data_IF_207505110428
#
_entry.id   IF_207505110428
#
_cell.length_a   1.000
_cell.length_b   1.000
_cell.length_c   1.000
_cell.angle_alpha   90.00
_cell.angle_beta   90.00
_cell.angle_gamma   90.00
#
_symmetry.space_group_name_H-M   'P 1'
#
loop_
_entity.id
_entity.type
_entity.pdbx_description
1 polymer ?
#
# COMPACT_ATOMS: atom_id res chain seq x y z
N UNK A 1 -15.92 3.17 17.19
CA UNK A 1 -15.42 4.75 17.82
C UNK A 1 -15.67 5.35 16.85
N UNK A 2 -16.26 6.61 16.73
CA UNK A 2 -16.80 7.77 15.73
C UNK A 2 -15.87 8.29 14.74
N UNK A 3 -16.25 8.35 13.33
CA UNK A 3 -15.35 8.91 12.91
C UNK A 3 -16.30 9.99 11.96
N UNK A 4 -15.54 10.69 11.09
CA UNK A 4 -16.23 12.01 10.27
C UNK A 4 -15.95 11.99 9.40
N UNK A 5 -16.53 12.46 8.15
CA UNK A 5 -16.30 12.99 6.66
C UNK A 5 -17.37 14.01 6.48
N UNK A 6 -16.57 15.23 5.88
CA UNK A 6 -17.13 16.61 5.66
C UNK A 6 -17.22 16.83 4.26
N UNK A 7 -17.91 17.68 3.70
CA UNK A 7 -18.82 17.15 2.78
C UNK A 7 -19.66 18.42 1.95
N UNK A 8 -19.15 19.37 1.09
CA UNK A 8 -19.77 20.45 0.38
C UNK A 8 -21.04 19.90 -0.30
N UNK A 9 -22.05 21.58 -0.03
CA UNK A 9 -23.27 21.38 -1.08
C UNK A 9 -23.60 22.28 -1.88
N UNK A 10 -22.08 23.28 -2.46
CA UNK A 10 -22.08 23.81 -3.00
C UNK A 10 -22.44 23.18 -4.71
N UNK A 11 -21.51 22.07 -5.05
CA UNK A 11 -22.21 21.52 -6.36
C UNK A 11 -23.05 20.44 -5.92
N UNK A 12 -23.77 21.04 -6.75
CA UNK A 12 -25.21 20.11 -7.10
C UNK A 12 -25.11 18.72 -7.34
N UNK A 13 -24.18 18.21 -8.46
CA UNK A 13 -23.80 17.65 -9.08
C UNK A 13 -22.93 15.99 -8.56
N UNK A 14 -22.10 17.07 -7.84
CA UNK A 14 -21.62 16.25 -6.50
C UNK A 14 -22.22 16.12 -5.27
N UNK A 15 -22.48 16.92 -4.96
CA UNK A 15 -24.24 16.10 -3.50
C UNK A 15 -24.80 15.44 -4.14
N UNK A 16 -25.29 14.85 -5.34
CA UNK A 16 -26.00 14.18 -5.68
C UNK A 16 -25.62 12.88 -5.38
N UNK A 17 -24.20 12.67 -5.89
CA UNK A 17 -23.28 11.32 -5.36
C UNK A 17 -23.25 11.22 -4.09
N UNK A 18 -23.12 11.86 -3.35
CA UNK A 18 -23.16 12.11 -2.22
C UNK A 18 -24.51 11.32 -1.30
N UNK A 19 -25.67 12.17 -1.31
CA UNK A 19 -26.66 11.57 -1.38
C UNK A 19 -26.77 10.27 -2.00
N UNK A 20 -26.52 10.05 -3.20
CA UNK A 20 -26.81 8.82 -3.85
C UNK A 20 -26.18 7.74 -3.13
N UNK A 21 -24.85 7.70 -2.45
CA UNK A 21 -23.96 6.91 -1.46
C UNK A 21 -24.87 6.52 -0.15
N UNK A 22 -25.14 7.51 0.44
CA UNK A 22 -26.06 7.62 2.00
C UNK A 22 -27.18 6.82 1.52
N UNK A 23 -28.10 6.79 0.25
CA UNK A 23 -29.22 6.50 0.27
C UNK A 23 -29.51 5.05 0.09
N UNK A 24 -27.92 4.52 -0.71
CA UNK A 24 -27.68 3.33 -1.06
C UNK A 24 -27.24 2.56 -0.23
N UNK A 25 -26.35 2.74 0.84
CA UNK A 25 -25.81 2.48 1.92
C UNK A 25 -24.02 2.05 1.48
N UNK A 26 -23.58 2.53 0.82
CA UNK A 26 -22.29 2.68 0.56
C UNK A 26 -21.07 3.30 0.76
N UNK A 27 -20.21 3.42 0.96
CA UNK A 27 -19.03 4.34 1.01
C UNK A 27 -18.16 3.94 -0.77
N UNK A 28 -17.95 5.80 -0.78
CA UNK A 28 -17.38 5.54 -2.02
C UNK A 28 -15.99 6.05 -1.54
N UNK A 29 -14.68 4.69 -2.09
CA UNK A 29 -13.42 5.11 -1.94
C UNK A 29 -13.05 6.01 -3.77
N UNK A 30 -11.75 7.00 -2.84
CA UNK A 30 -11.48 7.46 -4.16
C UNK A 30 -10.08 6.87 -4.41
N UNK A 31 -10.15 7.16 -5.73
CA UNK A 31 -8.40 6.58 -6.02
C UNK A 31 -7.40 7.58 -5.16
N UNK A 32 -6.38 7.01 -4.82
CA UNK A 32 -4.97 7.66 -4.14
C UNK A 32 -4.46 8.47 -5.06
N UNK A 33 -4.59 7.94 -6.17
CA UNK A 33 -3.94 9.16 -7.29
C UNK A 33 -4.58 10.76 -6.76
N UNK A 34 -5.98 11.00 -6.58
CA UNK A 34 -7.13 11.77 -6.04
C UNK A 34 -6.72 12.57 -5.61
N UNK A 35 -6.00 12.13 -4.17
CA UNK A 35 -5.64 13.14 -2.76
C UNK A 35 -4.88 14.49 -3.28
N UNK A 36 -5.43 15.10 -2.78
CA UNK A 36 -5.26 16.81 -2.94
C UNK A 36 -3.62 17.29 -2.32
N UNK A 37 -2.93 16.01 -1.64
CA UNK A 37 -1.33 16.28 -1.56
C UNK A 37 -0.64 14.95 -2.71
N UNK A 38 0.21 15.42 -3.91
CA UNK A 38 0.55 14.67 -4.50
C UNK A 38 1.75 13.92 -3.99
N UNK A 39 2.62 13.85 -2.72
CA UNK A 39 3.37 12.84 -1.86
C UNK A 39 2.73 12.53 -1.21
N UNK A 40 1.56 12.13 -0.97
CA UNK A 40 0.75 11.57 0.55
C UNK A 40 0.84 9.96 -0.55
N UNK A 41 0.91 8.98 0.21
CA UNK A 41 0.75 7.55 0.28
C UNK A 41 1.32 7.20 -0.78
N UNK A 42 2.69 7.48 -1.45
CA UNK A 42 3.92 7.26 -2.11
C UNK A 42 5.13 6.50 -1.35
N UNK A 43 5.58 5.34 -2.45
CA UNK A 43 6.64 5.05 -1.65
C UNK A 43 7.67 5.69 -1.89
N UNK A 44 8.74 6.26 -1.17
CA UNK A 44 9.92 6.89 -0.95
C UNK A 44 11.03 6.19 -1.07
N UNK A 45 11.80 5.99 -2.29
CA UNK A 45 13.11 5.34 -2.18
C UNK A 45 13.95 5.87 -3.06
N UNK A 46 15.52 5.57 -2.38
CA UNK A 46 16.23 5.84 -2.90
C UNK A 46 17.48 4.84 -3.75
N UNK A 47 17.63 4.97 -5.09
CA UNK A 47 18.11 4.36 -6.18
C UNK A 47 19.70 4.08 -5.59
N UNK A 48 20.20 4.67 -5.21
CA UNK A 48 22.01 5.25 -4.23
C UNK A 48 22.13 3.98 -3.42
N UNK A 49 20.84 4.54 -2.37
CA UNK A 49 20.82 3.79 -1.17
C UNK A 49 20.31 2.38 -1.28
N UNK A 50 20.15 2.08 -1.97
CA UNK A 50 19.21 0.28 -2.24
C UNK A 50 20.72 -0.21 -2.93
N UNK A 51 21.26 0.04 -4.04
CA UNK A 51 23.06 0.08 -4.68
C UNK A 51 23.63 -0.55 -3.21
N UNK A 52 23.66 0.43 -2.48
CA UNK A 52 24.62 0.19 -1.16
C UNK A 52 24.46 -0.69 -0.14
N UNK A 53 22.99 -0.68 0.13
CA UNK A 53 22.61 -2.13 1.00
C UNK A 53 22.36 -3.16 0.19
N UNK A 54 22.50 -3.49 -1.17
CA UNK A 54 22.67 -4.60 -2.13
C UNK A 54 23.66 -5.27 -1.97
N UNK A 55 24.48 -4.33 -2.06
CA UNK A 55 26.45 -4.74 -2.34
C UNK A 55 26.50 -5.07 -0.98
N UNK A 56 26.60 -4.14 0.45
CA UNK A 56 26.56 -4.78 1.64
C UNK A 56 26.45 -5.94 1.94
N UNK A 57 24.62 -6.36 1.58
CA UNK A 57 24.42 -7.76 1.64
C UNK A 57 24.78 -8.65 0.89
N UNK A 58 25.17 -8.82 -0.29
CA UNK A 58 25.81 -9.62 -1.04
C UNK A 58 26.96 -9.75 -0.87
N UNK A 59 27.75 -8.34 -0.53
CA UNK A 59 29.53 -9.23 -0.05
C UNK A 59 29.43 -9.74 1.66
N UNK A 60 28.67 -9.19 2.53
CA UNK A 60 28.89 -10.02 3.66
C UNK A 60 28.16 -11.71 3.65
N UNK A 61 27.18 -12.29 2.45
CA UNK A 61 26.23 -13.32 2.46
C UNK A 61 26.75 -13.86 1.47
N UNK A 62 27.96 -13.73 0.43
CA UNK A 62 28.34 -13.84 -0.43
C UNK A 62 28.77 -15.84 -0.88
N UNK A 63 28.72 -16.47 -0.22
CA UNK A 63 28.81 -18.06 0.03
C UNK A 63 27.50 -18.61 -0.09
N UNK A 64 26.51 -17.81 0.79
CA UNK A 64 25.36 -18.10 1.12
C UNK A 64 24.17 -18.19 -0.57
N UNK A 65 24.59 -16.89 -0.74
CA UNK A 65 24.29 -16.50 -2.27
C UNK A 65 24.53 -17.40 -3.44
N UNK A 66 26.26 -17.66 -3.92
CA UNK A 66 26.52 -18.50 -4.54
C UNK A 66 25.88 -20.36 -4.23
N UNK A 67 26.04 -20.60 -3.24
CA UNK A 67 25.47 -21.97 -2.65
C UNK A 67 23.72 -21.72 -3.46
N UNK A 68 23.01 -21.03 -2.91
CA UNK A 68 21.77 -20.60 -3.49
C UNK A 68 21.69 -20.87 -5.22
N UNK A 69 22.25 -20.25 -5.77
CA UNK A 69 22.73 -19.99 -6.92
C UNK A 69 22.79 -21.38 -7.98
N UNK A 70 24.20 -21.93 -7.40
CA UNK A 70 24.21 -23.35 -7.81
C UNK A 70 23.22 -23.61 -7.73
N UNK A 71 23.24 -24.16 -6.32
CA UNK A 71 21.73 -25.35 -6.12
C UNK A 71 20.62 -25.10 -7.23
N UNK A 72 20.20 -23.86 -7.03
CA UNK A 72 19.27 -23.94 -8.23
C UNK A 72 19.23 -23.70 -9.68
N UNK A 73 20.51 -23.60 -10.43
CA UNK A 73 20.94 -24.10 -11.43
C UNK A 73 20.96 -25.74 -11.78
N UNK A 74 21.78 -26.02 -10.51
CA UNK A 74 21.33 -27.67 -10.94
C UNK A 74 20.48 -28.50 -10.11
N UNK A 75 19.49 -28.23 -10.13
CA UNK A 75 18.32 -28.98 -9.12
C UNK A 75 17.94 -29.57 -10.08
N UNK A 76 17.84 -29.53 -11.45
CA UNK A 76 17.57 -29.98 -12.30
C UNK A 76 19.08 -31.34 -12.25
N UNK A 77 19.89 -31.63 -12.09
CA UNK A 77 20.69 -32.20 -12.11
C UNK A 77 21.13 -33.30 -10.84
N UNK A 78 20.38 -34.23 -10.10
CA UNK A 78 20.34 -34.36 -8.04
C UNK A 78 21.66 -34.77 -8.28
N UNK A 79 22.46 -34.96 -8.86
CA UNK A 79 23.67 -36.04 -9.06
C UNK A 79 24.84 -34.80 -8.49
N UNK A 80 24.82 -33.19 -8.62
CA UNK A 80 25.30 -32.59 -8.63
C UNK A 80 24.74 -31.70 -7.24
N UNK A 81 23.46 -31.77 -6.85
CA UNK A 81 23.21 -31.35 -5.29
C UNK A 81 23.91 -31.58 -4.54
N UNK A 82 23.66 -33.19 -4.33
CA UNK A 82 24.31 -34.17 -3.25
C UNK A 82 25.87 -33.85 -3.29
N UNK A 83 26.60 -33.04 -4.04
CA UNK A 83 28.00 -32.88 -4.68
C UNK A 83 28.37 -31.23 -3.94
N UNK A 84 27.41 -30.69 -3.66
CA UNK A 84 27.70 -28.88 -3.29
C UNK A 84 27.10 -28.76 -1.90
N UNK A 85 26.98 -29.10 -1.33
CA UNK A 85 26.68 -29.62 0.26
C UNK A 85 27.77 -29.72 1.13
N UNK A 86 29.14 -30.45 0.59
CA UNK A 86 29.57 -30.98 1.63
C UNK A 86 30.94 -29.71 1.23
N UNK A 87 30.83 -28.60 0.26
CA UNK A 87 31.49 -27.63 -0.78
C UNK A 87 31.46 -26.76 0.72
N UNK A 88 32.77 -26.49 1.68
CA UNK A 88 32.98 -25.40 2.34
C UNK A 88 32.96 -23.89 1.66
N UNK A 89 32.49 -22.82 2.60
CA UNK A 89 32.74 -21.12 1.72
C UNK A 89 33.77 -20.53 1.20
N UNK A 90 34.92 -21.17 2.02
CA UNK A 90 36.32 -21.12 1.28
C UNK A 90 36.53 -21.39 -0.09
N UNK A 91 36.09 -22.68 -0.12
CA UNK A 91 36.30 -23.01 -1.57
C UNK A 91 34.69 -22.90 -2.81
N UNK A 92 33.88 -22.41 -2.02
CA UNK A 92 33.07 -21.53 -2.96
C UNK A 92 33.58 -19.90 -3.57
N UNK A 93 34.32 -19.36 -2.69
CA UNK A 93 34.73 -18.14 -3.08
C UNK A 93 36.38 -18.28 -3.34
N UNK A 94 36.84 -19.40 -3.87
CA UNK A 94 38.27 -19.44 -4.36
C UNK A 94 37.52 -20.15 -5.86
N UNK A 95 36.88 -20.90 -5.60
CA UNK A 95 36.02 -21.53 -7.43
C UNK A 95 35.47 -19.75 -7.57
N UNK A 96 35.24 -18.80 -6.83
CA UNK A 96 34.47 -17.60 -7.68
C UNK A 96 35.86 -17.05 -8.17
N UNK A 97 36.69 -16.84 -7.04
CA UNK A 97 37.89 -16.08 -7.76
C UNK A 97 38.56 -16.90 -8.85
N UNK A 98 38.65 -17.87 -9.14
CA UNK A 98 39.28 -18.63 -9.88
C UNK A 98 38.65 -18.72 -11.42
N UNK A 99 36.90 -18.67 -11.45
CA UNK A 99 36.35 -18.06 -12.57
C UNK A 99 36.36 -16.87 -13.09
N UNK A 100 36.41 -15.55 -12.14
CA UNK A 100 36.95 -14.13 -12.26
C UNK A 100 38.12 -13.98 -13.11
N UNK A 101 39.31 -14.49 -12.40
CA UNK A 101 40.99 -14.87 -12.99
C UNK A 101 40.70 -15.46 -14.23
N UNK A 102 40.00 -15.86 -14.47
CA UNK A 102 40.02 -17.61 -16.10
C UNK A 102 40.76 -18.63 -15.10
N UNK A 103 41.02 -18.66 -13.81
CA UNK A 103 42.08 -19.82 -13.76
C UNK A 103 41.90 -20.97 -13.35
N UNK A 104 40.02 -20.85 -13.60
CA UNK A 104 38.76 -22.31 -13.26
C UNK A 104 39.59 -23.62 -14.06
N UNK A 105 39.64 -23.21 -15.29
CA UNK A 105 39.97 -24.62 -16.01
C UNK A 105 41.34 -25.12 -15.51
N UNK A 106 42.42 -24.47 -15.46
CA UNK A 106 43.17 -25.37 -14.59
C UNK A 106 43.60 -25.20 -13.10
N UNK A 107 42.15 -25.64 -12.74
CA UNK A 107 41.78 -26.41 -11.52
C UNK A 107 41.50 -27.40 -11.89
N UNK A 108 40.35 -27.25 -12.94
CA UNK A 108 39.50 -28.83 -13.26
C UNK A 108 40.96 -29.43 -13.87
N UNK A 109 41.54 -29.15 -15.26
CA UNK A 109 42.74 -30.15 -15.30
C UNK A 109 43.28 -30.60 -13.71
N UNK A 110 43.91 -29.90 -12.74
CA UNK A 110 44.81 -30.07 -12.02
C UNK A 110 43.80 -30.95 -11.12
N UNK A 111 42.51 -31.23 -11.46
CA UNK A 111 41.90 -31.87 -10.34
C UNK A 111 41.37 -33.45 -11.15
N UNK A 112 41.57 -33.60 -12.65
CA UNK A 112 41.80 -34.97 -13.33
C UNK A 112 40.77 -34.89 -14.25
N UNK A 113 40.14 -33.62 -14.38
CA UNK A 113 39.43 -33.27 -15.56
C UNK A 113 39.70 -33.60 -16.71
N UNK A 114 38.92 -33.95 -17.93
CA UNK A 114 39.26 -33.98 -18.77
C UNK A 114 38.52 -32.90 -19.81
N UNK A 115 39.29 -32.70 -20.51
CA UNK A 115 39.12 -32.00 -21.96
C UNK A 115 37.26 -31.77 -22.59
N UNK A 116 37.02 -32.57 -22.23
CA UNK A 116 35.13 -33.15 -22.27
C UNK A 116 34.77 -32.22 -21.59
N UNK A 117 35.20 -32.67 -20.23
CA UNK A 117 34.45 -32.12 -18.73
C UNK A 117 34.35 -30.40 -19.13
N UNK A 118 35.36 -30.02 -18.85
CA UNK A 118 35.77 -28.66 -19.31
C UNK A 118 34.91 -27.84 -20.39
N UNK A 119 34.76 -28.86 -21.39
CA UNK A 119 33.92 -28.39 -22.79
C UNK A 119 32.68 -28.40 -22.40
N UNK A 120 32.42 -29.21 -21.54
CA UNK A 120 30.76 -29.79 -21.17
C UNK A 120 30.74 -28.32 -20.09
N UNK A 121 31.42 -28.32 -19.24
CA UNK A 121 31.42 -27.02 -18.30
C UNK A 121 30.92 -25.59 -19.12
N UNK A 122 32.15 -25.13 -19.54
CA UNK A 122 32.08 -23.81 -20.57
C UNK A 122 30.77 -24.03 -21.22
N UNK A 123 30.25 -25.14 -22.02
CA UNK A 123 29.00 -25.24 -22.52
C UNK A 123 27.99 -24.68 -21.59
N UNK A 124 27.86 -25.33 -20.50
CA UNK A 124 27.03 -24.93 -19.93
C UNK A 124 26.83 -24.15 -18.94
N UNK A 125 28.15 -23.06 -18.67
CA UNK A 125 28.50 -21.60 -17.96
C UNK A 125 27.82 -21.07 -19.22
N UNK A 126 28.13 -20.98 -20.62
CA UNK A 126 27.54 -20.44 -21.48
C UNK A 126 26.43 -20.42 -21.84
N UNK A 127 25.51 -21.49 -21.86
CA UNK A 127 24.29 -21.41 -21.64
C UNK A 127 23.42 -21.07 -20.20
N UNK A 128 24.05 -21.10 -18.93
CA UNK A 128 23.57 -20.53 -18.02
C UNK A 128 23.59 -18.58 -18.02
N UNK A 129 25.01 -18.17 -18.41
CA UNK A 129 25.11 -16.78 -18.98
C UNK A 129 23.88 -16.43 -20.00
N UNK A 130 23.67 -17.29 -20.79
CA UNK A 130 22.53 -16.92 -21.98
C UNK A 130 21.38 -17.05 -21.52
N UNK A 131 20.95 -17.79 -20.67
CA UNK A 131 19.84 -18.04 -19.64
C UNK A 131 19.33 -16.75 -18.95
N UNK A 132 20.91 -16.36 -18.22
CA UNK A 132 20.47 -15.22 -17.36
C UNK A 132 20.45 -14.02 -18.19
N UNK A 133 20.71 -13.73 -19.37
CA UNK A 133 20.82 -12.55 -20.49
C UNK A 133 19.51 -12.44 -20.77
N UNK A 134 18.71 -13.51 -21.24
CA UNK A 134 17.29 -14.15 -21.91
C UNK A 134 16.27 -13.62 -20.55
N UNK A 135 16.87 -14.06 -19.56
CA UNK A 135 15.74 -13.91 -18.74
C UNK A 135 16.05 -11.81 -17.72
N UNK A 136 16.99 -11.72 -18.04
CA UNK A 136 16.99 -10.74 -17.48
C UNK A 136 15.95 -9.62 -17.80
N UNK A 137 15.45 -9.72 -19.24
CA UNK A 137 13.83 -9.10 -19.62
C UNK A 137 12.93 -9.53 -19.14
N UNK A 138 12.78 -10.55 -18.37
CA UNK A 138 11.75 -11.53 -17.69
C UNK A 138 12.19 -10.36 -16.37
N UNK A 139 13.23 -10.54 -15.11
CA UNK A 139 13.12 -10.46 -14.42
C UNK A 139 13.11 -8.92 -14.24
N UNK A 140 13.09 -7.73 -14.92
CA UNK A 140 13.40 -6.60 -14.98
C UNK A 140 11.92 -6.57 -15.49
N UNK A 141 10.98 -7.41 -16.06
CA UNK A 141 9.60 -6.75 -16.76
C UNK A 141 8.71 -7.24 -15.63
N UNK A 142 9.31 -7.94 -14.52
CA UNK A 142 8.48 -8.53 -13.18
C UNK A 142 9.06 -7.45 -12.06
N UNK A 143 10.06 -7.02 -12.01
CA UNK A 143 10.63 -5.92 -10.90
C UNK A 143 10.20 -4.50 -11.54
N UNK A 144 9.77 -4.25 -12.82
CA UNK A 144 9.43 -2.91 -13.44
C UNK A 144 7.83 -2.06 -12.70
N UNK A 145 7.19 -3.05 -12.19
CA UNK A 145 5.94 -2.61 -11.59
C UNK A 145 6.13 -2.10 -10.22
N UNK A 146 7.20 -2.69 -9.61
CA UNK A 146 7.31 -2.29 -8.24
C UNK A 146 8.81 -1.54 -8.51
N UNK A 147 9.13 -1.22 -9.08
CA UNK A 147 10.37 0.03 -9.08
C UNK A 147 9.26 1.49 -9.53
N UNK A 148 7.72 0.94 -10.51
CA UNK A 148 7.17 1.90 -11.21
C UNK A 148 5.70 1.97 -9.95
N UNK A 149 5.72 1.67 -8.81
CA UNK A 149 4.54 1.91 -7.95
C UNK A 149 4.13 3.14 -8.35
N UNK A 150 4.44 3.79 -8.04
CA UNK A 150 4.27 5.24 -7.38
C UNK A 150 3.08 6.21 -9.07
N UNK A 151 3.79 5.33 -10.33
CA UNK A 151 2.67 5.58 -11.91
C UNK A 151 1.75 5.16 -11.82
N UNK A 152 1.85 3.38 -11.63
CA UNK A 152 1.49 2.21 -11.89
C UNK A 152 0.14 2.25 -10.61
N UNK A 153 0.57 2.03 -9.48
CA UNK A 153 -0.18 1.00 -8.98
C UNK A 153 -1.43 2.06 -7.99
N UNK A 154 -1.09 3.69 -8.05
CA UNK A 154 -1.51 4.51 -7.13
C UNK A 154 -3.16 4.94 -7.71
N UNK A 155 -3.31 4.39 -9.19
CA UNK A 155 -4.47 4.36 -9.84
C UNK A 155 -5.64 3.28 -9.13
N UNK A 156 -4.72 2.05 -8.82
CA UNK A 156 -5.77 0.56 -8.67
C UNK A 156 -6.26 0.83 -7.08
N UNK A 157 -5.31 1.70 -6.64
CA UNK A 157 -5.25 1.50 -5.05
C UNK A 157 -6.90 2.60 -4.46
N UNK A 158 -7.60 2.22 -3.71
CA UNK A 158 -8.53 2.76 -3.06
C UNK A 158 -8.45 3.36 -2.07
N UNK A 159 -9.06 4.34 -1.76
CA UNK A 159 -8.94 5.04 -0.37
C UNK A 159 -10.24 5.82 0.33
N UNK A 160 -10.46 5.10 1.84
CA UNK A 160 -11.65 6.09 2.30
C UNK A 160 -11.06 6.69 3.78
N UNK A 161 -11.05 8.44 3.10
CA UNK A 161 -10.42 9.01 4.77
C UNK A 161 -11.45 9.26 5.47
N UNK A 162 -11.53 9.35 7.00
CA UNK A 162 -12.16 9.75 7.68
C UNK A 162 -11.11 11.14 8.80
N UNK A 163 -11.72 11.58 9.55
CA UNK A 163 -11.37 12.65 10.65
C UNK A 163 -11.57 11.57 11.77
N UNK A 164 -11.22 11.94 13.06
CA UNK A 164 -11.49 11.56 14.79
C UNK A 164 -12.61 12.49 15.10
N UNK A 165 -12.86 13.60 14.84
CA UNK A 165 -13.24 14.92 15.12
C UNK A 165 -14.50 15.28 14.14
N UNK A 166 -15.64 15.78 14.65
CA UNK A 166 -16.51 16.15 13.70
C UNK A 166 -16.28 17.83 14.09
N UNK A 167 -15.47 18.17 14.84
CA UNK A 167 -15.59 19.85 15.34
C UNK A 167 -14.07 20.27 14.80
N UNK A 168 -14.07 19.94 13.69
CA UNK A 168 -12.38 20.02 12.98
C UNK A 168 -12.67 21.46 12.07
N UNK A 169 -12.48 22.70 12.35
CA UNK A 169 -12.91 23.96 11.68
C UNK A 169 -11.86 24.01 10.56
N UNK A 170 -10.97 22.99 10.13
CA UNK A 170 -9.70 23.28 9.10
C UNK A 170 -10.47 22.11 8.34
N UNK A 171 -11.38 21.40 8.64
CA UNK A 171 -11.82 20.47 7.63
C UNK A 171 -13.42 20.94 7.37
N UNK A 172 -13.88 21.90 8.13
CA UNK A 172 -14.94 22.18 7.70
C UNK A 172 -14.85 23.29 6.83
N UNK A 173 -13.56 24.40 6.61
CA UNK A 173 -13.33 24.99 5.82
C UNK A 173 -12.88 24.88 4.52
N UNK A 174 -11.84 23.71 4.27
CA UNK A 174 -11.68 22.86 3.54
C UNK A 174 -12.23 22.42 2.63
N UNK A 175 -13.31 20.99 3.42
CA UNK A 175 -14.07 20.01 2.43
C UNK A 175 -15.42 20.28 2.49
N UNK A 176 -16.18 21.39 3.38
CA UNK A 176 -17.46 21.67 3.48
C UNK A 176 -17.49 22.66 3.32
N UNK A 177 -16.52 23.99 3.03
CA UNK A 177 -16.88 25.25 2.65
C UNK A 177 -17.57 26.22 3.83
N UNK A 178 -18.06 25.60 5.00
CA UNK A 178 -18.84 25.90 5.99
C UNK A 178 -20.02 26.42 5.15
N UNK A 179 -20.32 25.07 4.12
CA UNK A 179 -21.56 25.36 3.58
C UNK A 179 -21.91 24.37 3.23
N UNK A 180 -21.84 23.27 3.83
CA UNK A 180 -21.74 21.58 3.99
C UNK A 180 -22.41 21.18 4.92
N UNK A 181 -21.97 19.65 5.20
CA UNK A 181 -22.81 18.71 6.17
C UNK A 181 -21.15 18.38 6.67
N UNK A 182 -21.24 16.85 7.96
CA UNK A 182 -20.29 16.09 8.30
C UNK A 182 -21.06 14.91 8.17
N UNK A 183 -20.72 13.79 7.56
CA UNK A 183 -21.42 12.13 8.42
C UNK A 183 -20.64 11.62 9.61
N UNK A 184 -21.52 11.43 10.56
CA UNK A 184 -20.74 10.44 11.52
C UNK A 184 -20.79 8.89 10.91
N UNK A 185 -19.46 8.44 10.90
CA UNK A 185 -19.17 6.75 11.17
C UNK A 185 -19.04 6.01 12.63
N UNK A 186 -19.87 5.22 12.28
CA UNK A 186 -19.14 4.40 14.11
C UNK A 186 -18.71 3.00 12.96
N UNK A 187 -17.18 2.89 13.41
CA UNK A 187 -16.51 1.73 12.78
C UNK A 187 -17.40 0.29 13.95
N UNK A 188 -17.72 0.40 15.02
CA UNK A 188 -18.61 -0.36 15.74
C UNK A 188 -18.69 -1.33 15.32
N UNK A 189 -19.70 -0.34 14.35
CA UNK A 189 -20.66 -1.21 13.54
C UNK A 189 -19.91 -2.16 12.29
N UNK A 190 -18.50 -2.31 12.32
CA UNK A 190 -18.05 -2.97 11.28
C UNK A 190 -18.24 -4.64 11.35
N UNK A 191 -18.08 -5.25 10.42
CA UNK A 191 -18.62 -6.73 11.16
C UNK A 191 -17.87 -7.47 9.96
N UNK A 192 -17.28 -8.67 9.98
CA UNK A 192 -16.17 -9.76 9.71
C UNK A 192 -16.91 -9.75 7.96
N UNK A 193 -17.86 -10.06 7.34
CA UNK A 193 -18.71 -9.63 6.17
C UNK A 193 -17.72 -8.71 5.34
N UNK A 194 -17.55 -7.20 5.93
CA UNK A 194 -17.12 -6.17 5.55
C UNK A 194 -15.29 -5.98 5.37
N UNK A 195 -15.20 -7.15 4.57
CA UNK A 195 -13.70 -7.34 4.26
C UNK A 195 -12.71 -6.05 4.30
N UNK A 196 -12.77 -5.09 3.43
CA UNK A 196 -12.75 -3.57 3.01
C UNK A 196 -12.57 -3.11 4.00
N UNK A 197 -13.40 -3.36 5.03
CA UNK A 197 -13.21 -2.52 6.50
C UNK A 197 -12.39 -2.96 7.57
N UNK A 198 -11.88 -3.97 7.42
CA UNK A 198 -11.21 -4.84 8.98
C UNK A 198 -9.95 -4.05 8.97
N UNK A 199 -9.21 -3.08 8.30
CA UNK A 199 -8.21 -2.52 8.81
C UNK A 199 -8.24 -0.87 8.53
N UNK A 200 -8.87 -0.33 10.01
CA UNK A 200 -8.94 0.68 10.01
C UNK A 200 -7.80 1.37 10.05
N UNK A 201 -6.81 2.40 9.77
CA UNK A 201 -5.50 2.43 9.81
C UNK A 201 -5.34 4.10 10.34
N UNK A 202 -5.03 4.86 11.36
CA UNK A 202 -4.37 6.13 11.60
C UNK A 202 -3.40 6.82 10.27
N UNK A 203 -3.10 7.34 10.09
CA UNK A 203 -2.62 8.15 9.61
C UNK A 203 -1.20 8.51 9.94
N UNK A 204 0.00 8.43 9.84
CA UNK A 204 1.37 8.67 10.22
C UNK A 204 1.38 10.10 9.81
N UNK A 205 1.69 11.08 10.59
CA UNK A 205 2.26 12.28 10.20
C UNK A 205 3.83 12.72 10.81
N UNK A 206 4.48 13.34 9.73
CA UNK A 206 6.07 13.06 9.73
C UNK A 206 6.56 13.75 8.33
N UNK A 207 7.30 14.34 8.64
CA UNK A 207 8.04 15.32 7.40
C UNK A 207 9.52 14.36 7.37
N UNK A 208 10.18 13.14 7.89
CA UNK A 208 11.05 12.13 7.77
C UNK A 208 10.09 11.18 6.88
N UNK A 209 10.64 10.64 5.99
CA UNK A 209 9.93 9.83 5.14
C UNK A 209 11.46 8.80 5.48
N UNK A 210 11.34 7.59 5.90
CA UNK A 210 11.89 6.66 5.56
C UNK A 210 11.87 5.78 4.38
N UNK A 211 13.14 5.61 3.98
CA UNK A 211 13.68 4.61 3.16
C UNK A 211 12.83 3.32 2.80
N UNK A 212 12.09 3.20 1.50
CA UNK A 212 11.74 1.77 1.39
C UNK A 212 12.68 0.56 0.81
N UNK A 213 12.87 -0.14 1.43
CA UNK A 213 13.93 -1.21 1.04
C UNK A 213 13.45 -2.37 -0.21
N UNK A 214 14.20 -2.85 -0.89
CA UNK A 214 13.50 -3.39 -2.12
C UNK A 214 14.03 -4.84 -1.50
N UNK A 215 15.36 -4.50 -0.80
CA UNK A 215 16.69 -5.51 -0.44
C UNK A 215 15.30 -7.03 -0.25
N UNK A 216 14.48 -7.06 0.82
CA UNK A 216 13.70 -8.09 1.41
C UNK A 216 13.01 -8.91 0.54
N UNK A 217 12.17 -7.51 -0.66
CA UNK A 217 11.95 -8.55 -1.85
C UNK A 217 12.59 -9.63 -2.51
N UNK A 218 13.60 -9.25 -2.98
CA UNK A 218 14.68 -10.05 -3.33
C UNK A 218 15.26 -10.91 -2.68
N UNK A 219 15.53 -10.92 -1.26
CA UNK A 219 15.54 -12.53 -0.08
C UNK A 219 14.39 -13.28 -0.28
N UNK A 220 13.20 -12.58 -0.41
CA UNK A 220 11.93 -13.50 -0.81
C UNK A 220 12.16 -14.07 -2.49
N UNK A 221 12.52 -13.43 -3.36
CA UNK A 221 12.33 -13.73 -4.99
C UNK A 221 13.61 -14.74 -4.84
N UNK A 222 14.76 -15.10 -3.88
CA UNK A 222 15.38 -15.90 -3.89
C UNK A 222 15.64 -16.85 -2.86
N UNK A 223 14.57 -17.11 -2.18
CA UNK A 223 14.56 -17.62 -0.83
C UNK A 223 15.58 -17.92 0.03
N UNK A 224 16.70 -16.79 -0.25
CA UNK A 224 17.33 -16.67 1.03
C UNK A 224 17.49 -16.83 2.32
N UNK A 225 16.34 -15.81 2.57
CA UNK A 225 15.38 -16.17 4.38
C UNK A 225 14.43 -16.29 4.44
N UNK A 226 14.01 -16.27 5.80
CA UNK A 226 12.72 -16.78 6.56
C UNK A 226 11.67 -15.69 5.67
N UNK A 227 10.92 -16.52 4.60
CA UNK A 227 9.54 -16.41 3.92
C UNK A 227 8.79 -14.96 4.66
N UNK A 228 8.29 -15.55 5.90
CA UNK A 228 6.85 -15.06 6.67
C UNK A 228 7.68 -13.72 7.49
N UNK A 229 8.94 -13.76 7.93
CA UNK A 229 9.74 -12.67 8.69
C UNK A 229 9.82 -11.50 7.76
N UNK A 230 10.18 -11.91 6.69
CA UNK A 230 10.29 -10.75 5.15
C UNK A 230 9.24 -10.65 5.04
N UNK A 231 7.96 -11.19 4.67
CA UNK A 231 6.04 -10.88 4.27
C UNK A 231 6.12 -9.37 5.38
N UNK A 232 6.22 -9.99 6.79
CA UNK A 232 5.78 -8.93 7.10
C UNK A 232 6.54 -7.81 6.97
N UNK A 233 7.90 -7.82 6.94
CA UNK A 233 8.40 -6.43 7.19
C UNK A 233 8.20 -5.77 6.05
N UNK A 234 7.67 -6.19 4.67
CA UNK A 234 7.25 -5.67 3.65
C UNK A 234 6.16 -4.97 3.42
N UNK A 235 5.21 -6.11 3.95
CA UNK A 235 4.15 -5.39 4.75
C UNK A 235 3.56 -4.23 4.95
N UNK A 236 4.38 -4.38 6.70
CA UNK A 236 4.12 -3.48 7.62
C UNK A 236 5.44 -1.82 6.74
N UNK A 237 6.07 -2.22 6.12
CA UNK A 237 6.97 -0.77 5.46
C UNK A 237 5.98 0.04 4.44
N UNK A 238 5.29 -1.26 3.81
CA UNK A 238 4.74 -0.72 2.63
C UNK A 238 3.42 0.34 3.09
N UNK A 239 2.80 -0.44 4.26
CA UNK A 239 1.34 -0.20 5.20
C UNK A 239 1.94 1.71 5.80
N UNK A 240 2.97 1.58 5.81
CA UNK A 240 3.58 2.82 6.98
C UNK A 240 4.03 4.21 5.62
N UNK A 241 4.32 3.54 4.61
CA UNK A 241 4.60 4.73 3.30
C UNK A 241 3.41 4.67 3.11
N UNK A 242 2.42 4.11 2.80
CA UNK A 242 1.03 4.25 2.18
C UNK A 242 -0.10 5.59 3.36
N UNK A 243 0.48 5.26 4.82
CA UNK A 243 -0.20 6.14 5.68
C UNK A 243 0.85 7.37 5.80
N UNK A 244 2.16 7.53 5.31
CA UNK A 244 2.42 8.73 5.64
C UNK A 244 2.05 9.58 5.23
N UNK A 245 1.67 11.07 5.98
CA UNK A 245 1.60 12.13 5.47
C UNK A 245 2.42 13.34 6.21
N UNK A 246 2.62 14.41 5.34
CA UNK A 246 3.37 15.83 5.91
C UNK A 246 2.66 16.18 7.30
N UNK A 247 3.61 16.76 8.21
CA UNK A 247 2.89 17.08 9.33
C UNK A 247 2.28 18.60 9.10
N UNK A 248 2.43 19.48 8.13
CA UNK A 248 1.19 20.41 7.46
C UNK A 248 -0.10 19.78 7.87
N UNK A 249 -0.71 18.61 7.28
CA UNK A 249 -1.72 17.73 7.60
C UNK A 249 -2.14 17.43 8.79
N UNK A 250 -1.27 17.15 9.94
CA UNK A 250 -1.83 16.76 10.94
C UNK A 250 -3.09 17.33 11.57
N UNK A 251 -3.41 18.57 11.39
CA UNK A 251 -4.92 18.79 11.67
C UNK A 251 -6.01 18.29 11.00
N UNK A 252 -5.50 17.14 10.22
CA UNK A 252 -7.27 16.42 9.61
C UNK A 252 -7.43 15.44 10.79
N UNK A 253 -6.06 15.20 11.38
CA UNK A 253 -6.16 13.37 12.31
C UNK A 253 -7.22 12.29 11.94
N UNK A 254 -6.50 12.21 10.34
CA UNK A 254 -7.29 11.48 9.27
C UNK A 254 -6.89 9.84 9.98
N UNK A 255 -8.01 9.33 9.73
CA UNK A 255 -7.73 7.67 9.91
C UNK A 255 -8.58 6.83 8.28
N UNK A 256 -7.74 6.09 7.42
CA UNK A 256 -7.88 5.29 6.05
C UNK A 256 -8.63 3.68 6.32
N UNK A 257 -9.34 3.25 5.04
CA UNK A 257 -9.14 2.04 4.44
C UNK A 257 -8.72 2.39 3.40
N UNK A 258 -8.04 0.97 2.98
CA UNK A 258 -7.82 0.90 1.97
C UNK A 258 -8.61 -0.36 1.22
N UNK A 259 -8.66 -0.16 0.06
CA UNK A 259 -9.32 -1.65 -0.98
C UNK A 259 -9.02 -1.46 -2.30
N UNK A 260 -8.80 -2.70 -2.71
CA UNK A 260 -8.21 -2.99 -4.50
C UNK A 260 -9.65 -3.24 -5.25
N UNK A 261 -10.89 -3.69 -4.18
CA UNK A 261 -12.25 -3.95 -4.51
C UNK A 261 -13.08 -3.24 -5.45
N UNK A 262 -12.52 -1.74 -5.74
CA UNK A 262 -13.17 -1.02 -6.73
C UNK A 262 -13.92 0.00 -5.74
N UNK A 263 -14.69 1.03 -5.89
CA UNK A 263 -15.15 2.25 -5.34
C UNK A 263 -16.16 2.23 -4.45
N UNK A 264 -16.59 1.27 -4.83
CA UNK A 264 -17.69 1.19 -3.65
C UNK A 264 -18.20 -0.13 -2.99
N UNK A 265 -18.14 0.35 -1.43
CA UNK A 265 -17.94 -0.60 -0.42
C UNK A 265 -19.08 -0.56 0.07
N UNK A 266 -19.97 -2.06 -0.09
CA UNK A 266 -21.50 -1.44 1.15
C UNK A 266 -21.29 -1.78 2.44
N UNK A 267 -21.54 -0.64 3.23
CA UNK A 267 -21.27 -0.74 4.74
C UNK A 267 -22.41 0.07 5.24
N UNK A 268 -23.29 -0.36 6.15
CA UNK A 268 -24.25 0.39 7.22
C UNK A 268 -23.55 0.78 8.30
N UNK A 269 -23.01 1.88 8.24
CA UNK A 269 -21.97 2.40 9.49
C UNK A 269 -22.23 3.40 9.40
N UNK A 270 -23.25 4.42 8.97
CA UNK A 270 -23.35 5.53 9.17
C UNK A 270 -24.15 5.83 10.15
N UNK A 271 -23.77 6.56 11.25
CA UNK A 271 -25.33 6.84 12.62
C UNK A 271 -25.52 8.29 12.76
N UNK A 272 -24.78 9.51 12.16
CA UNK A 272 -25.18 10.74 11.81
C UNK A 272 -25.37 11.59 11.08
N UNK A 273 -26.18 12.38 10.91
CA UNK A 273 -25.70 13.76 9.60
C UNK A 273 -25.63 14.85 10.59
N UNK A 274 -24.58 15.93 10.59
CA UNK A 274 -24.37 17.25 11.09
C UNK A 274 -24.21 17.98 10.21
N UNK A 275 -25.62 19.19 9.98
CA UNK A 275 -25.06 19.91 9.51
C UNK A 275 -25.02 21.48 9.69
N UNK A 276 -23.65 22.03 8.74
CA UNK A 276 -23.68 23.11 8.79
C UNK A 276 -24.71 24.38 9.48
N UNK A 277 -24.65 24.75 10.45
CA UNK A 277 -26.26 26.26 10.20
C UNK A 277 -26.26 27.13 8.94
N UNK A 278 -25.48 27.25 8.17
CA UNK A 278 -25.97 27.99 7.01
C UNK A 278 -26.17 27.28 6.43
N UNK A 279 -26.60 26.11 6.36
CA UNK A 279 -26.94 25.30 4.88
C UNK A 279 -28.34 24.84 5.27
N UNK A 280 -29.11 25.49 6.75
CA UNK A 280 -30.32 24.85 7.33
C UNK A 280 -31.45 25.60 6.25
N UNK A 281 -32.57 25.01 6.04
CA UNK A 281 -33.71 25.43 5.12
C UNK A 281 -33.00 25.61 3.29
N UNK A 282 -32.04 25.11 2.90
CA UNK A 282 -31.78 24.27 1.74
C UNK A 282 -32.55 23.72 0.99
N UNK A 283 -32.64 22.94 0.20
CA UNK A 283 -33.06 22.14 -0.22
C UNK A 283 -32.48 20.96 -0.53
N UNK A 284 -30.92 20.86 -0.20
CA UNK A 284 -30.20 20.19 -0.39
C UNK A 284 -30.48 19.39 0.92
N UNK A 285 -30.15 20.18 2.29
CA UNK A 285 -30.16 20.10 3.61
C UNK A 285 -31.48 19.43 3.71
N UNK A 286 -32.82 19.54 3.55
CA UNK A 286 -33.99 19.40 3.93
C UNK A 286 -34.45 17.85 3.03
N UNK A 287 -33.37 17.59 1.95
CA UNK A 287 -32.95 16.24 1.43
C UNK A 287 -32.38 14.81 2.36
N UNK A 288 -31.35 15.73 3.20
CA UNK A 288 -30.70 14.85 3.95
C UNK A 288 -31.12 14.63 5.40
N UNK A 289 -31.82 15.64 5.59
CA UNK A 289 -33.08 15.38 7.17
C UNK A 289 -33.97 14.51 6.94
N UNK A 290 -34.42 14.30 5.95
CA UNK A 290 -35.31 13.84 5.20
C UNK A 290 -34.59 11.90 5.07
N UNK A 291 -33.30 11.71 4.49
CA UNK A 291 -32.80 10.46 4.82
C UNK A 291 -32.31 10.00 5.94
N UNK A 292 -31.87 10.76 6.77
CA UNK A 292 -31.62 10.51 8.30
C UNK A 292 -32.41 10.29 8.50
N UNK A 293 -33.49 11.10 8.73
CA UNK A 293 -35.29 10.31 9.36
C UNK A 293 -35.45 8.78 9.11
N UNK A 294 -35.35 8.67 7.63
CA UNK A 294 -35.89 7.27 6.89
C UNK A 294 -35.00 6.34 7.82
N UNK A 295 -33.85 6.59 7.46
CA UNK A 295 -32.77 5.44 8.36
C UNK A 295 -32.47 5.63 9.35
N UNK A 296 -33.30 6.44 10.40
CA UNK A 296 -33.14 6.63 11.41
C UNK A 296 -31.70 6.93 12.25
N UNK A 297 -31.06 7.83 11.61
CA UNK A 297 -29.75 8.38 12.18
C UNK A 297 -30.51 9.92 13.08
N UNK A 298 -28.89 9.95 14.03
CA UNK A 298 -29.02 11.37 14.72
C UNK A 298 -28.72 11.92 13.87
N UNK A 299 -29.37 13.27 13.80
CA UNK A 299 -29.33 14.87 13.30
C UNK A 299 -28.72 15.77 14.62
N UNK A 300 -27.63 16.53 13.55
CA UNK A 300 -27.45 17.31 14.11
C UNK A 300 -27.25 18.91 13.70
N UNK A 301 -27.25 20.03 14.44
CA UNK A 301 -26.36 21.23 13.66
C UNK A 301 -25.32 21.37 14.26
N UNK A 302 -24.46 22.13 13.72
CA UNK A 302 -23.13 22.37 14.22
C UNK A 302 -23.62 23.86 13.41
N UNK A 303 -23.07 25.18 14.89
CA UNK A 303 -22.50 26.30 14.67
C UNK A 303 -20.81 26.47 15.04
N UNK A 304 -20.41 27.45 14.22
CA UNK A 304 -18.79 27.28 14.14
C UNK A 304 -18.32 27.48 16.25
N UNK A 305 -19.44 27.74 17.21
CA UNK A 305 -18.83 27.44 18.38
C UNK A 305 -19.12 26.26 18.65
N UNK A 306 -18.89 25.01 18.17
CA UNK A 306 -18.86 23.63 18.71
C UNK A 306 -20.44 23.17 19.08
N UNK A 307 -21.41 23.79 19.32
CA UNK A 307 -22.80 23.14 19.89
C UNK A 307 -23.13 22.50 19.01
N UNK A 308 -23.50 20.95 19.42
CA UNK A 308 -24.62 19.92 19.01
C UNK A 308 -25.85 20.72 19.26
N UNK A 309 -26.88 20.56 18.61
CA UNK A 309 -28.10 20.84 19.02
C UNK A 309 -28.72 19.90 18.11
N UNK A 310 -29.61 19.10 19.04
CA UNK A 310 -30.66 17.74 18.36
C UNK A 310 -31.28 18.94 17.43
N UNK A 311 -31.46 18.62 16.46
CA UNK A 311 -32.04 18.79 15.19
C UNK A 311 -33.78 18.09 15.21
N UNK A 312 -34.66 18.86 15.62
CA UNK A 312 -36.35 18.13 15.26
C UNK A 312 -36.71 18.91 14.61
N UNK A 313 -36.94 18.08 13.43
CA UNK A 313 -37.91 18.88 12.29
C UNK A 313 -39.18 18.79 12.77
N UNK A 314 -40.00 20.28 12.59
CA UNK A 314 -40.69 20.38 12.69
C UNK A 314 -41.25 20.24 11.09
N UNK A 315 -41.45 19.06 10.19
CA UNK A 315 -42.10 19.47 9.17
C UNK A 315 -43.65 19.56 9.48
N UNK A 316 -44.06 20.36 9.09
CA UNK A 316 -45.68 20.74 9.22
C UNK A 316 -45.97 20.16 7.69
N UNK A 317 -47.28 19.44 8.69
CA UNK A 317 -48.03 18.19 7.25
C UNK A 317 -48.78 19.84 6.21
N UNK A 318 -47.92 21.21 5.55
CA UNK A 318 -48.67 21.62 4.78
C UNK A 318 -48.00 21.21 3.48
N UNK A 319 -48.40 20.41 2.64
CA UNK A 319 -48.62 20.11 1.16
C UNK A 319 -49.26 18.95 0.90
N UNK A 320 -50.38 18.86 1.58
CA UNK A 320 -50.66 17.31 0.73
C UNK A 320 -52.19 17.83 -0.55
#
# INVERSE_FOLDING_TARGET
MKLYKYRSIKNKETFNYYLKALSEGYLWFADIKSLNDPSDSMIYYNKEKEEELFQAYISKNKPKIYRTFIKRLYSKVPQIEKSIDPITDDQLLAIEDMMNNGTFNNLLFNSGATDEDITNFETAHKDVQRQFQQHEDMFRKKLEPIFAFNDTYRHNIKVFSMSDSFDNKHLWNEYAENYGFCIEYDSDLITDEMKDLMDLNPVIYSDKRDHFSWLPLFLLAFQLENKEILKNELEQNLRNQLLLKGMTWSKEKEYRFFSNGGNKVYANIVTGIILHKNILGTKEANQLIKLANDRKWILYSWDNNSRLVSYQSNISDKDK
#
